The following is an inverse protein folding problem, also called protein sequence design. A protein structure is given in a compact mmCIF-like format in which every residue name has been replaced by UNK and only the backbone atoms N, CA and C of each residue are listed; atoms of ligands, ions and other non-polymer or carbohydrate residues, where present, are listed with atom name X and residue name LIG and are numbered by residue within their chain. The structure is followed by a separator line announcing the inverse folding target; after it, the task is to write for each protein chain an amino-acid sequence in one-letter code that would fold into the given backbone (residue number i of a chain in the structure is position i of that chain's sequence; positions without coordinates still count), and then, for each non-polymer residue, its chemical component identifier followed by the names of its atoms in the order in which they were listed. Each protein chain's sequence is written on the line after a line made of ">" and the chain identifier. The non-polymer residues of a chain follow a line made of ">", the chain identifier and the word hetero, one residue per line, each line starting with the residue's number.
data_IF_232820101781
#
_entry.id   IF_232820101781
#
_cell.length_a   1.000
_cell.length_b   1.000
_cell.length_c   1.000
_cell.angle_alpha   90.00
_cell.angle_beta   90.00
_cell.angle_gamma   90.00
#
_symmetry.space_group_name_H-M   'P 1'
#
loop_
_entity.id
_entity.type
_entity.pdbx_description
1 polymer ?
#
# COMPACT_ATOMS: atom_id res chain seq x y z
N UNK A 1 25.55 61.33 -17.09
CA UNK A 1 24.92 62.76 -16.47
C UNK A 1 24.50 61.61 -15.01
N UNK A 2 24.50 61.38 -13.83
CA UNK A 2 24.89 62.35 -12.84
C UNK A 2 23.44 62.47 -12.25
N UNK A 3 22.91 61.65 -11.11
CA UNK A 3 23.21 61.33 -9.99
C UNK A 3 22.20 61.16 -9.00
N UNK A 4 22.43 60.41 -7.76
CA UNK A 4 21.57 60.17 -6.55
C UNK A 4 20.43 59.99 -5.96
N UNK A 5 20.44 59.13 -5.23
CA UNK A 5 19.82 59.36 -3.80
C UNK A 5 20.22 58.27 -2.80
N UNK A 6 21.21 58.67 -1.84
CA UNK A 6 20.88 57.89 -0.82
C UNK A 6 20.77 58.89 0.50
N UNK A 7 19.71 59.06 1.35
CA UNK A 7 20.03 59.50 2.92
C UNK A 7 18.46 59.26 3.23
N UNK A 8 18.24 57.84 4.51
CA UNK A 8 18.61 58.05 5.70
C UNK A 8 17.11 59.04 6.38
N UNK A 9 16.43 58.55 7.31
CA UNK A 9 16.99 58.24 8.90
C UNK A 9 15.94 57.90 9.78
N UNK A 10 15.96 57.78 11.29
CA UNK A 10 15.77 56.58 11.78
C UNK A 10 14.39 57.00 13.29
N UNK A 11 14.32 55.36 13.61
CA UNK A 11 14.06 55.22 14.98
C UNK A 11 13.14 56.25 15.79
N UNK A 12 12.14 55.26 16.09
CA UNK A 12 11.54 55.28 17.90
C UNK A 12 11.30 53.85 17.63
N UNK A 13 11.24 53.61 19.35
CA UNK A 13 11.48 52.64 19.96
C UNK A 13 10.82 52.87 21.29
N UNK A 14 9.58 51.68 22.07
CA UNK A 14 8.83 51.93 23.71
C UNK A 14 8.23 50.66 23.51
N UNK A 15 8.61 49.50 24.17
CA UNK A 15 9.11 49.37 25.43
C UNK A 15 6.91 49.36 25.91
N UNK A 16 6.84 47.78 26.39
CA UNK A 16 5.71 47.97 27.29
C UNK A 16 5.40 45.77 27.10
N UNK A 17 5.74 45.47 28.30
CA UNK A 17 6.05 44.08 28.76
C UNK A 17 5.08 43.41 29.10
N UNK A 18 4.78 42.39 28.81
CA UNK A 18 4.43 40.87 29.47
C UNK A 18 4.34 39.61 28.43
N UNK A 19 4.92 38.71 29.38
CA UNK A 19 4.69 37.09 28.66
C UNK A 19 3.37 36.59 28.61
N UNK A 20 4.03 35.58 27.41
CA UNK A 20 3.45 34.39 27.52
C UNK A 20 3.94 32.95 26.44
N UNK A 21 4.29 32.09 27.38
CA UNK A 21 5.26 31.17 26.53
C UNK A 21 4.06 30.72 25.64
N UNK A 22 4.82 30.62 23.85
CA UNK A 22 4.66 30.00 22.96
C UNK A 22 5.37 29.11 22.23
N UNK A 23 5.74 28.09 22.39
CA UNK A 23 6.04 27.08 21.07
C UNK A 23 6.36 27.27 20.45
N UNK A 24 8.05 28.19 19.28
CA UNK A 24 8.35 28.92 18.35
C UNK A 24 8.45 27.17 17.45
N UNK A 25 7.59 26.34 16.78
CA UNK A 25 6.98 25.55 16.32
C UNK A 25 8.05 25.52 14.76
N UNK A 26 9.11 24.39 15.11
CA UNK A 26 10.02 24.04 13.64
C UNK A 26 8.70 24.14 12.35
N UNK A 27 7.72 24.63 12.48
CA UNK A 27 6.84 24.71 11.30
C UNK A 27 7.26 26.16 10.56
N UNK A 28 7.99 27.24 11.02
CA UNK A 28 8.33 28.31 10.80
C UNK A 28 9.82 28.34 9.74
N UNK A 29 10.57 27.46 10.15
CA UNK A 29 11.88 27.12 9.46
C UNK A 29 11.81 26.70 8.28
N UNK A 30 10.89 26.24 8.11
CA UNK A 30 10.47 25.47 6.14
C UNK A 30 10.24 26.43 5.30
N UNK A 31 9.63 27.77 5.71
CA UNK A 31 9.21 29.19 4.19
C UNK A 31 10.24 28.67 3.56
N UNK A 32 11.49 28.76 4.29
CA UNK A 32 12.93 29.67 3.30
C UNK A 32 13.47 28.30 2.24
N UNK A 33 13.13 27.55 2.01
CA UNK A 33 14.52 26.72 1.61
C UNK A 33 13.91 26.47 0.11
N UNK A 34 13.89 27.58 -0.75
CA UNK A 34 13.92 27.62 -1.87
C UNK A 34 15.77 27.51 -2.24
N UNK A 35 16.04 25.85 -3.15
CA UNK A 35 16.83 25.93 -3.79
C UNK A 35 18.08 25.56 -3.06
N UNK A 36 18.57 24.03 -2.64
CA UNK A 36 19.78 23.65 -2.83
C UNK A 36 19.66 22.18 -2.69
N UNK A 37 19.33 21.29 -3.84
CA UNK A 37 19.46 20.22 -3.65
C UNK A 37 21.14 19.56 -3.87
N UNK A 38 21.98 19.02 -2.62
CA UNK A 38 22.75 18.17 -3.04
C UNK A 38 24.08 18.55 -1.74
N UNK A 39 23.28 19.79 -1.23
CA UNK A 39 24.24 19.89 0.47
C UNK A 39 23.88 19.43 1.53
N UNK A 40 22.73 19.69 1.92
CA UNK A 40 22.11 20.02 3.16
C UNK A 40 20.69 19.08 3.07
N UNK A 41 21.00 17.64 3.34
CA UNK A 41 19.72 16.86 3.86
C UNK A 41 19.67 16.97 5.17
N UNK A 42 19.21 18.26 5.53
CA UNK A 42 18.71 18.30 7.11
C UNK A 42 17.93 17.30 7.59
N UNK A 43 18.13 16.92 8.61
CA UNK A 43 17.94 15.67 9.82
C UNK A 43 16.50 16.22 10.11
N UNK A 44 15.38 16.24 9.13
CA UNK A 44 13.89 16.71 9.02
C UNK A 44 13.55 15.69 9.75
N UNK A 45 12.59 16.04 10.62
CA UNK A 45 11.78 14.41 10.93
C UNK A 45 10.47 14.20 9.93
N UNK A 46 10.52 12.70 9.67
CA UNK A 46 9.14 12.29 9.25
C UNK A 46 7.92 12.92 10.18
N UNK A 47 6.92 12.60 9.40
CA UNK A 47 5.63 12.50 9.93
C UNK A 47 5.30 11.58 10.16
N UNK A 48 5.06 11.02 11.57
CA UNK A 48 4.55 9.58 12.16
C UNK A 48 2.56 9.75 12.43
N UNK A 49 2.27 8.90 11.84
CA UNK A 49 0.62 7.99 11.51
C UNK A 49 0.48 7.63 12.53
N UNK A 50 0.99 7.26 13.32
CA UNK A 50 0.55 6.18 14.77
C UNK A 50 0.51 6.44 15.89
N UNK A 51 -0.66 6.18 16.77
CA UNK A 51 -0.53 6.37 17.94
C UNK A 51 0.23 5.65 18.65
N UNK A 52 1.05 6.29 20.09
CA UNK A 52 1.80 5.90 20.86
C UNK A 52 2.18 4.38 21.04
N UNK A 53 1.22 3.32 20.62
CA UNK A 53 0.81 2.09 21.09
C UNK A 53 0.80 0.81 20.40
N UNK A 54 1.69 1.07 19.27
CA UNK A 54 2.15 -0.23 18.34
C UNK A 54 2.73 -1.77 18.99
N UNK A 55 2.06 -2.78 19.09
CA UNK A 55 2.69 -4.09 19.78
C UNK A 55 2.95 -4.94 18.78
N UNK A 56 3.39 -4.24 17.67
CA UNK A 56 4.26 -5.35 16.72
C UNK A 56 5.84 -4.22 16.36
N UNK A 57 7.18 -4.52 16.84
CA UNK A 57 8.35 -4.11 16.35
C UNK A 57 8.84 -3.08 16.40
N UNK A 58 7.91 -2.01 16.04
CA UNK A 58 8.08 -0.06 16.29
C UNK A 58 8.01 0.56 17.82
N UNK A 59 7.61 -0.19 18.79
CA UNK A 59 7.44 0.75 19.65
C UNK A 59 9.02 0.89 20.77
N UNK A 60 9.48 1.76 19.68
CA UNK A 60 10.77 2.76 20.74
C UNK A 60 10.74 3.84 19.54
N UNK A 61 10.24 4.90 19.89
CA UNK A 61 10.40 6.07 18.82
C UNK A 61 11.53 6.42 18.77
N UNK A 62 12.46 6.14 17.60
CA UNK A 62 13.31 7.01 16.76
C UNK A 62 12.88 7.66 16.02
N UNK A 63 12.35 8.85 15.83
CA UNK A 63 11.63 9.30 14.36
C UNK A 63 13.21 9.73 13.38
N UNK A 64 12.04 8.99 12.13
CA UNK A 64 13.03 8.85 11.94
C UNK A 64 13.37 9.97 10.81
N UNK A 65 14.36 10.59 10.48
CA UNK A 65 14.74 11.65 9.18
C UNK A 65 14.78 11.38 7.89
N UNK A 66 14.54 12.07 7.50
CA UNK A 66 14.50 12.16 5.72
C UNK A 66 15.61 11.89 5.28
N UNK A 67 16.58 12.23 5.83
CA UNK A 67 18.18 12.21 5.76
C UNK A 67 18.28 10.57 5.94
N UNK A 68 18.23 10.01 7.55
CA UNK A 68 18.01 8.70 7.57
C UNK A 68 18.02 7.81 6.05
N UNK A 69 16.31 8.07 5.97
CA UNK A 69 15.61 6.98 5.10
C UNK A 69 16.01 6.93 3.33
N UNK A 70 16.16 8.16 3.08
CA UNK A 70 16.93 8.48 2.25
C UNK A 70 18.47 7.91 1.53
N UNK A 71 19.44 8.27 2.28
CA UNK A 71 20.61 7.35 2.27
C UNK A 71 20.57 6.05 2.44
N UNK A 72 19.64 5.78 3.36
CA UNK A 72 19.60 3.74 3.72
C UNK A 72 18.79 2.86 2.81
N UNK A 73 18.12 4.13 1.21
CA UNK A 73 17.24 3.46 0.73
C UNK A 73 18.40 2.51 -0.50
N UNK A 74 18.08 1.22 -0.76
CA UNK A 74 19.41 0.23 -1.25
C UNK A 74 18.53 -0.23 -2.77
N UNK A 75 17.58 -0.01 -2.98
CA UNK A 75 16.96 -0.88 -4.22
C UNK A 75 15.39 -0.41 -4.15
N UNK A 76 15.40 -0.29 -5.60
CA UNK A 76 14.21 -0.39 -6.27
C UNK A 76 13.32 -1.87 -6.27
N UNK A 77 12.28 -1.97 -5.01
CA UNK A 77 11.44 -3.16 -5.06
C UNK A 77 10.09 -3.36 -5.79
N UNK A 78 10.04 -2.98 -6.12
CA UNK A 78 8.53 -2.26 -6.86
C UNK A 78 8.44 -0.76 -8.10
N UNK A 79 7.24 -1.23 -8.54
CA UNK A 79 6.80 -0.18 -10.20
C UNK A 79 5.64 -0.03 -10.27
N UNK A 80 4.75 1.23 -9.83
CA UNK A 80 3.25 0.65 -10.22
C UNK A 80 3.03 2.37 -10.44
N UNK A 81 1.78 2.97 -11.49
CA UNK A 81 1.35 3.61 -12.40
C UNK A 81 1.21 5.05 -11.00
N UNK A 82 1.18 4.62 -9.67
CA UNK A 82 1.01 5.63 -8.49
C UNK A 82 2.47 6.12 -8.05
N UNK A 83 3.98 4.95 -8.22
CA UNK A 83 4.96 5.25 -7.65
C UNK A 83 5.72 4.44 -7.65
N UNK A 84 7.11 4.15 -7.14
CA UNK A 84 8.27 2.95 -7.02
C UNK A 84 8.37 2.78 -5.51
N UNK A 85 8.79 1.75 -5.06
CA UNK A 85 8.57 1.17 -3.71
C UNK A 85 10.19 0.86 -3.46
N UNK A 86 10.88 1.33 -2.87
CA UNK A 86 12.54 1.28 -2.08
C UNK A 86 12.39 0.57 -1.31
N UNK A 87 13.35 -0.49 -1.21
CA UNK A 87 14.00 -1.04 0.04
C UNK A 87 14.84 -0.46 1.35
N UNK A 88 14.65 0.05 2.23
CA UNK A 88 15.18 1.24 2.97
C UNK A 88 16.39 -0.17 4.02
N UNK A 89 17.33 0.10 4.08
CA UNK A 89 17.84 -0.29 5.71
C UNK A 89 18.81 0.44 6.65
N UNK A 90 18.14 0.36 7.93
CA UNK A 90 18.36 1.81 8.59
C UNK A 90 19.82 1.26 9.07
N UNK A 91 20.82 2.08 9.67
CA UNK A 91 22.04 1.88 10.51
C UNK A 91 21.60 0.88 11.92
N UNK A 92 20.39 0.73 12.17
CA UNK A 92 20.14 -0.35 13.66
C UNK A 92 20.06 -1.37 12.83
N UNK A 93 19.63 -1.76 11.71
CA UNK A 93 19.42 -2.91 11.00
C UNK A 93 18.12 -2.96 10.90
N UNK A 94 16.95 -2.23 11.13
CA UNK A 94 15.52 -2.54 11.11
C UNK A 94 15.15 -2.19 9.31
N UNK A 95 14.32 -2.94 8.67
CA UNK A 95 13.87 -2.19 7.32
C UNK A 95 12.95 -1.84 6.89
N UNK A 96 12.28 -0.71 6.30
CA UNK A 96 11.21 -0.49 5.75
C UNK A 96 11.42 -0.27 4.39
N UNK A 97 9.77 0.27 3.78
CA UNK A 97 9.61 0.05 2.64
C UNK A 97 9.17 1.58 2.42
N UNK A 98 9.92 2.28 1.04
CA UNK A 98 9.57 3.64 0.93
C UNK A 98 8.66 3.93 -0.41
N UNK A 99 7.41 4.08 -0.26
CA UNK A 99 5.99 4.32 -1.20
C UNK A 99 6.74 5.85 -1.95
N UNK A 100 7.48 6.54 -3.14
CA UNK A 100 7.69 7.50 -3.16
C UNK A 100 6.26 7.74 -4.37
N UNK A 101 5.73 8.76 -4.38
CA UNK A 101 4.21 9.01 -5.10
C UNK A 101 5.14 9.59 -6.40
N UNK A 102 4.84 9.50 -7.63
CA UNK A 102 5.10 9.90 -9.00
C UNK A 102 4.69 11.52 -9.17
N UNK A 103 3.36 11.17 -9.08
CA UNK A 103 2.66 12.56 -9.18
C UNK A 103 0.82 12.94 -7.59
N UNK A 104 1.03 13.78 -7.27
CA UNK A 104 0.35 14.21 -6.27
C UNK A 104 -0.06 15.16 -6.37
N UNK A 105 -1.68 15.91 -6.49
CA UNK A 105 -2.13 17.32 -7.18
C UNK A 105 -2.48 17.52 -5.80
N UNK A 106 -2.69 16.97 -4.39
CA UNK A 106 -3.61 17.03 -3.29
C UNK A 106 -2.23 17.79 -2.72
N UNK A 107 -2.70 19.27 -1.74
CA UNK A 107 -2.11 20.30 -1.13
C UNK A 107 -1.14 19.70 0.17
N UNK A 108 -0.51 19.64 0.87
CA UNK A 108 0.07 19.65 1.79
C UNK A 108 -0.56 19.00 2.98
N UNK A 109 -1.41 19.87 3.66
CA UNK A 109 -2.45 19.77 4.56
C UNK A 109 -3.41 18.68 4.26
N UNK A 110 -4.24 18.60 2.94
CA UNK A 110 -4.82 17.66 2.97
C UNK A 110 -4.21 15.81 2.69
N UNK A 111 -3.57 16.33 1.75
CA UNK A 111 -2.07 14.89 2.04
C UNK A 111 -1.88 14.71 3.26
N UNK A 112 -1.84 15.08 4.40
CA UNK A 112 -1.47 14.86 5.64
C UNK A 112 -2.21 14.79 6.10
N UNK A 113 -3.74 14.91 6.62
CA UNK A 113 -5.03 14.30 6.95
C UNK A 113 -5.52 12.96 6.35
N UNK A 114 -4.93 12.81 5.21
CA UNK A 114 -5.98 11.41 4.11
C UNK A 114 -4.69 10.20 4.74
N UNK A 115 -3.28 10.77 4.89
CA UNK A 115 -2.43 9.34 4.81
C UNK A 115 -2.05 9.20 6.60
N UNK A 116 -2.48 10.04 7.52
CA UNK A 116 -2.57 9.83 8.53
C UNK A 116 -3.77 9.01 9.17
N UNK A 117 -4.43 9.31 8.54
CA UNK A 117 -6.15 8.66 9.12
C UNK A 117 -5.87 7.10 8.10
N UNK A 118 -5.36 6.85 6.77
CA UNK A 118 -5.04 5.68 6.29
C UNK A 118 -3.66 4.82 7.16
N UNK A 119 -2.68 5.39 7.70
CA UNK A 119 -2.02 5.15 8.82
C UNK A 119 -3.23 4.34 9.97
N UNK A 120 -3.43 5.04 10.24
CA UNK A 120 -4.69 4.72 11.96
C UNK A 120 -5.20 3.83 11.30
N UNK A 121 -6.19 3.32 10.22
CA UNK A 121 -6.84 2.32 9.95
C UNK A 121 -5.65 1.65 9.56
N UNK A 122 -4.62 1.22 8.92
CA UNK A 122 -4.02 0.34 8.66
C UNK A 122 -3.12 -0.21 9.68
N UNK A 123 -3.13 0.64 10.88
CA UNK A 123 -2.74 -0.03 12.54
C UNK A 123 -3.41 -0.82 13.04
N UNK A 124 -4.65 -0.78 12.65
CA UNK A 124 -5.78 -1.02 13.42
C UNK A 124 -6.38 -2.99 13.08
N UNK A 125 -5.31 -3.64 12.07
CA UNK A 125 -5.52 -4.83 11.59
C UNK A 125 -4.66 -4.99 11.17
N UNK A 126 -4.53 -6.19 11.79
CA UNK A 126 -3.29 -7.35 11.66
C UNK A 126 -2.72 -8.06 10.09
N UNK A 127 -3.94 -7.75 9.37
CA UNK A 127 -3.37 -8.18 7.65
C UNK A 127 -3.65 -7.19 6.95
N UNK A 128 -3.28 -6.32 7.36
CA UNK A 128 -2.83 -4.45 6.76
C UNK A 128 -1.37 -4.39 6.91
N UNK A 129 -0.72 -4.05 6.13
CA UNK A 129 0.24 -3.57 6.20
C UNK A 129 1.02 -1.65 6.86
N UNK A 130 1.04 -1.95 8.23
CA UNK A 130 1.09 -0.14 8.17
C UNK A 130 1.83 0.64 8.23
N UNK A 131 0.90 1.81 7.82
CA UNK A 131 1.80 3.38 6.93
C UNK A 131 2.03 3.88 8.51
N UNK A 132 3.65 3.94 8.09
CA UNK A 132 4.20 4.38 9.88
C UNK A 132 4.66 5.90 9.98
N UNK A 133 4.94 6.27 9.09
CA UNK A 133 5.32 7.58 8.70
C UNK A 133 5.39 8.32 7.26
N UNK A 134 5.43 9.44 7.13
CA UNK A 134 5.14 10.23 5.68
C UNK A 134 6.28 11.16 5.94
N UNK A 135 6.53 11.77 4.26
CA UNK A 135 6.91 13.07 4.11
C UNK A 135 6.34 13.62 2.82
N UNK A 136 6.28 15.10 3.11
CA UNK A 136 5.46 15.97 1.86
C UNK A 136 6.57 17.19 1.95
N UNK A 137 6.96 17.08 0.70
CA UNK A 137 7.53 18.42 0.13
C UNK A 137 7.16 19.41 -1.18
N UNK A 138 7.97 19.81 -1.80
CA UNK A 138 7.30 20.24 -3.36
C UNK A 138 7.65 19.37 -4.45
N UNK A 139 9.14 18.86 -4.22
CA UNK A 139 8.98 17.63 -4.95
C UNK A 139 9.50 16.34 -4.20
N UNK A 140 9.60 15.99 -3.13
CA UNK A 140 9.38 14.80 -2.87
C UNK A 140 8.28 14.19 -1.62
N UNK A 141 6.97 13.73 -2.35
CA UNK A 141 6.09 12.44 -1.52
C UNK A 141 6.13 11.20 -1.41
N UNK A 142 6.11 10.99 -0.11
CA UNK A 142 6.47 9.66 -0.50
C UNK A 142 5.81 8.92 1.20
N UNK A 143 5.53 8.00 1.48
CA UNK A 143 5.57 7.11 2.63
C UNK A 143 6.18 6.31 3.25
N UNK A 144 6.12 5.47 4.70
CA UNK A 144 6.83 4.55 4.96
C UNK A 144 5.81 3.68 5.38
N UNK A 145 6.40 2.11 5.53
CA UNK A 145 5.90 0.95 5.85
C UNK A 145 6.58 0.07 6.14
N UNK A 146 6.51 -1.12 7.09
CA UNK A 146 7.17 -2.08 7.30
C UNK A 146 7.47 -2.61 6.03
N UNK A 147 8.28 -3.47 6.00
CA UNK A 147 9.21 -4.15 4.90
C UNK A 147 9.05 -5.50 5.08
N UNK A 148 8.97 -6.14 4.27
CA UNK A 148 8.31 -8.16 4.25
C UNK A 148 9.57 -8.19 3.34
N UNK A 149 10.75 -9.63 3.94
CA UNK A 149 11.75 -10.08 3.20
C UNK A 149 11.48 -10.81 2.08
N UNK A 150 10.14 -11.18 2.45
CA UNK A 150 9.62 -12.80 1.17
C UNK A 150 9.33 -11.85 0.02
N UNK A 151 9.47 -10.49 -0.18
CA UNK A 151 8.95 -9.57 -1.11
C UNK A 151 6.94 -10.09 -1.01
N UNK A 152 6.74 -9.78 -2.44
CA UNK A 152 5.41 -9.71 -2.56
C UNK A 152 4.88 -11.07 -3.13
N UNK A 153 3.81 -11.64 -2.87
CA UNK A 153 3.17 -12.57 -3.69
C UNK A 153 3.34 -12.77 -4.87
N UNK A 154 3.15 -12.07 -6.05
CA UNK A 154 3.61 -11.81 -7.27
C UNK A 154 4.77 -12.49 -7.34
N UNK A 155 5.90 -11.76 -7.05
CA UNK A 155 7.01 -12.37 -6.87
C UNK A 155 7.68 -13.56 -6.09
N UNK A 156 6.97 -13.95 -5.53
CA UNK A 156 7.15 -15.12 -5.14
C UNK A 156 6.44 -16.49 -6.04
N UNK A 157 5.27 -16.17 -6.47
CA UNK A 157 5.10 -17.04 -7.36
C UNK A 157 5.87 -17.10 -8.78
N UNK A 158 6.37 -15.58 -9.02
CA UNK A 158 6.89 -15.30 -10.11
C UNK A 158 8.10 -16.76 -10.04
N UNK A 159 8.65 -16.12 -9.15
CA UNK A 159 9.97 -17.05 -8.34
C UNK A 159 10.21 -18.46 -9.00
N UNK A 160 8.82 -19.20 -8.45
CA UNK A 160 8.93 -20.58 -8.41
C UNK A 160 8.19 -20.71 -9.49
N UNK A 161 7.55 -19.71 -10.07
CA UNK A 161 7.66 -20.61 -12.15
C UNK A 161 8.93 -20.70 -12.49
N UNK A 162 9.59 -19.46 -12.36
CA UNK A 162 11.00 -19.82 -13.36
C UNK A 162 11.67 -20.85 -13.18
N UNK A 163 11.66 -21.59 -11.47
CA UNK A 163 12.40 -22.47 -11.30
C UNK A 163 11.86 -23.63 -11.39
N UNK A 164 10.57 -24.10 -12.00
CA UNK A 164 9.44 -24.98 -12.13
C UNK A 164 9.47 -25.68 -10.82
N UNK A 165 8.67 -24.91 -9.83
CA UNK A 165 8.76 -25.29 -8.32
C UNK A 165 7.53 -25.01 -7.82
N UNK A 166 7.20 -25.59 -6.72
CA UNK A 166 5.86 -24.85 -6.22
C UNK A 166 6.20 -24.32 -5.14
N UNK A 167 6.49 -22.64 -4.77
CA UNK A 167 6.66 -22.19 -3.75
C UNK A 167 5.72 -22.11 -2.23
N UNK A 168 4.39 -22.37 -2.71
CA UNK A 168 3.05 -22.44 -1.50
C UNK A 168 2.67 -23.47 -1.89
N UNK A 169 2.80 -24.78 -0.36
CA UNK A 169 1.75 -25.44 -0.20
C UNK A 169 0.01 -24.90 -0.63
N UNK A 170 -0.33 -25.84 0.15
CA UNK A 170 -2.32 -25.82 -0.51
C UNK A 170 -2.51 -24.79 0.49
N UNK A 171 -2.06 -25.33 2.15
CA UNK A 171 -2.23 -25.01 3.34
C UNK A 171 -1.60 -23.36 3.67
N UNK A 172 -0.54 -23.01 3.04
CA UNK A 172 -0.11 -21.95 2.80
C UNK A 172 -0.95 -20.72 1.54
N UNK A 173 -1.51 -21.66 0.62
CA UNK A 173 -2.66 -20.40 -0.05
C UNK A 173 -3.66 -20.38 0.88
N UNK A 174 -4.44 -21.10 1.69
CA UNK A 174 -5.49 -21.04 1.68
C UNK A 174 -5.37 -19.94 3.01
N UNK A 175 -4.19 -20.07 3.85
CA UNK A 175 -4.41 -19.01 4.76
C UNK A 175 -3.66 -17.61 4.00
N UNK A 176 -2.98 -17.36 2.77
CA UNK A 176 -2.78 -15.90 2.49
C UNK A 176 -4.24 -15.59 1.46
N UNK A 177 -5.25 -16.53 1.40
CA UNK A 177 -6.22 -16.37 0.53
C UNK A 177 -7.00 -15.61 2.13
N UNK A 178 -7.40 -16.65 2.80
CA UNK A 178 -8.12 -15.86 4.36
C UNK A 178 -7.44 -14.40 4.49
N UNK A 179 -5.98 -14.41 4.68
CA UNK A 179 -5.56 -13.39 5.36
C UNK A 179 -6.05 -11.70 3.85
N UNK A 180 -5.99 -12.17 2.97
CA UNK A 180 -6.59 -11.23 1.60
C UNK A 180 -8.09 -10.67 2.10
N UNK A 181 -8.74 -11.99 2.57
CA UNK A 181 -10.13 -11.44 2.47
C UNK A 181 -10.58 -10.93 3.77
N UNK A 182 -9.76 -11.27 4.97
CA UNK A 182 -10.10 -10.50 6.27
C UNK A 182 -9.79 -9.05 6.53
N UNK A 183 -8.81 -8.81 5.38
CA UNK A 183 -8.13 -7.56 4.99
C UNK A 183 -8.98 -6.25 4.47
N UNK A 184 -9.61 -7.19 3.28
CA UNK A 184 -10.76 -6.17 2.50
C UNK A 184 -11.82 -6.46 3.56
N UNK A 185 -12.63 -7.23 4.04
CA UNK A 185 -13.51 -7.31 5.14
C UNK A 185 -13.35 -6.45 6.71
N UNK A 186 -12.03 -6.20 7.11
CA UNK A 186 -11.85 -5.15 7.81
C UNK A 186 -12.04 -3.52 6.98
N UNK A 187 -11.25 -3.91 5.99
CA UNK A 187 -12.15 -2.00 4.88
C UNK A 187 -13.17 -2.14 4.57
N UNK A 188 -14.02 -3.42 4.50
CA UNK A 188 -15.23 -2.91 3.96
C UNK A 188 -16.27 -2.59 4.79
N UNK A 189 -15.81 -2.93 6.40
CA UNK A 189 -16.59 -2.57 7.12
C UNK A 189 -16.48 -1.56 7.91
N UNK A 190 -15.39 -0.51 7.16
CA UNK A 190 -15.12 0.74 7.93
C UNK A 190 -16.70 1.70 7.88
N UNK A 191 -17.41 2.28 8.33
CA UNK A 191 -17.70 2.95 8.38
C UNK A 191 -18.28 4.32 7.32
N UNK A 192 -18.97 4.15 6.49
CA UNK A 192 -19.41 5.25 5.42
C UNK A 192 -19.44 6.57 6.26
N UNK A 193 -19.92 6.90 7.65
CA UNK A 193 -19.75 8.29 8.54
C UNK A 193 -18.34 8.26 8.29
N UNK A 194 -17.60 7.70 8.69
CA UNK A 194 -16.03 8.31 8.48
C UNK A 194 -15.46 8.88 7.74
N UNK A 195 -16.45 8.75 6.31
CA UNK A 195 -15.69 9.43 4.90
C UNK A 195 -16.00 11.07 5.28
N UNK A 196 -14.69 11.55 4.89
CA UNK A 196 -15.09 12.93 4.71
C UNK A 196 -15.56 12.85 3.51
N UNK A 197 -16.04 13.76 2.91
CA UNK A 197 -15.90 14.06 1.47
C UNK A 197 -15.50 14.12 0.18
N UNK A 198 -14.26 13.51 0.52
CA UNK A 198 -12.68 13.79 -0.20
C UNK A 198 -11.53 12.46 -0.06
N UNK A 199 -12.51 11.52 1.17
CA UNK A 199 -11.56 10.13 1.59
C UNK A 199 -12.47 8.55 2.05
N UNK A 200 -12.48 8.21 1.16
CA UNK A 200 -13.39 6.82 1.13
C UNK A 200 -12.68 5.55 2.23
N UNK A 201 -12.92 5.45 2.98
CA UNK A 201 -12.04 4.42 3.99
C UNK A 201 -12.33 3.00 3.74
N UNK A 202 -13.74 2.78 3.50
CA UNK A 202 -14.18 1.51 3.07
C UNK A 202 -13.63 0.26 1.59
N UNK A 203 -12.65 1.08 0.77
CA UNK A 203 -12.36 0.90 -0.14
C UNK A 203 -11.14 0.87 -0.15
N UNK A 204 -10.09 -0.43 -0.60
CA UNK A 204 -8.79 -0.84 -0.60
C UNK A 204 -8.21 -0.06 -2.27
N UNK A 205 -9.47 -0.22 -3.53
CA UNK A 205 -8.84 0.37 -4.26
C UNK A 205 -7.95 0.16 -5.29
N UNK A 206 -6.76 -0.83 -4.92
CA UNK A 206 -5.91 -1.57 -5.41
C UNK A 206 -5.15 -2.88 -5.03
N UNK A 207 -6.37 -3.77 -4.90
CA UNK A 207 -6.32 -5.16 -4.53
C UNK A 207 -5.13 -5.85 -5.64
N UNK A 208 -4.26 -6.03 -5.25
CA UNK A 208 -3.39 -7.05 -6.29
C UNK A 208 -2.19 -8.11 -6.07
N UNK A 209 -2.14 -9.46 -6.14
CA UNK A 209 -0.32 -9.88 -5.97
C UNK A 209 0.64 -8.85 -5.34
N UNK A 210 0.88 -8.20 -6.12
CA UNK A 210 2.22 -7.39 -5.85
C UNK A 210 1.82 -6.58 -4.69
N UNK A 211 1.07 -6.38 -4.31
CA UNK A 211 0.12 -5.21 -3.08
C UNK A 211 0.20 -6.46 -1.78
N UNK A 212 -0.01 -8.01 -1.99
CA UNK A 212 -0.01 -8.98 -1.15
C UNK A 212 1.17 -9.15 -0.13
N UNK A 213 1.95 -8.70 0.65
CA UNK A 213 3.35 -8.71 1.02
C UNK A 213 3.45 -9.80 2.25
N UNK A 214 4.54 -11.31 2.08
CA UNK A 214 4.66 -12.34 2.38
C UNK A 214 5.46 -11.60 3.45
N UNK A 215 5.77 -12.49 4.52
CA UNK A 215 7.13 -12.58 5.50
C UNK A 215 7.44 -13.86 6.19
N UNK A 216 8.38 -13.66 6.54
CA UNK A 216 9.34 -15.14 6.58
C UNK A 216 8.55 -16.50 7.41
N UNK A 217 7.36 -16.17 7.86
CA UNK A 217 6.10 -17.37 8.55
C UNK A 217 5.43 -17.23 7.34
N UNK A 218 5.68 -16.96 6.44
CA UNK A 218 4.50 -17.48 5.33
C UNK A 218 2.93 -16.28 5.96
N UNK A 219 2.80 -15.43 6.55
CA UNK A 219 1.62 -14.37 7.18
C UNK A 219 2.28 -13.41 6.08
N UNK A 220 0.53 -13.55 5.37
CA UNK A 220 0.33 -12.29 4.36
C UNK A 220 0.10 -11.09 5.12
N UNK A 221 0.28 -10.08 4.25
CA UNK A 221 -0.78 -8.70 4.80
C UNK A 221 -0.96 -7.55 3.56
N UNK A 222 -1.57 -6.96 3.24
CA UNK A 222 -2.40 -6.25 1.84
C UNK A 222 -1.78 -4.86 2.52
N UNK A 223 -1.02 -4.52 1.28
CA UNK A 223 -0.46 -3.49 1.55
C UNK A 223 -0.67 -2.17 0.14
N UNK A 224 -0.37 -0.65 0.58
CA UNK A 224 -0.74 0.30 -0.38
C UNK A 224 -2.10 0.68 -0.10
N UNK A 225 -2.70 0.37 0.80
CA UNK A 225 -4.32 0.82 1.16
C UNK A 225 -4.58 2.37 1.41
N UNK A 226 -5.20 2.88 0.43
CA UNK A 226 -6.02 4.27 0.67
C UNK A 226 -4.78 4.97 -0.17
N UNK A 227 -3.83 4.53 -0.99
CA UNK A 227 -3.20 5.26 -1.66
C UNK A 227 -3.09 5.52 -2.69
N UNK A 228 -4.66 4.69 -3.71
CA UNK A 228 -4.91 5.08 -4.49
C UNK A 228 -5.84 6.49 -4.86
N UNK A 229 -6.03 6.98 -3.34
CA UNK A 229 -6.54 8.62 -2.97
C UNK A 229 -5.65 9.50 -2.50
N UNK A 230 -4.35 9.20 -2.75
CA UNK A 230 -3.29 10.12 -2.46
C UNK A 230 -2.61 10.39 -3.46
N UNK A 231 -2.38 9.73 -4.84
CA UNK A 231 -1.53 10.04 -5.97
C UNK A 231 -2.33 9.70 -6.86
N UNK A 232 -2.46 10.42 -8.70
CA UNK A 232 -2.40 10.39 -9.74
C UNK A 232 -1.95 9.30 -10.42
N UNK A 233 -3.08 8.60 -10.82
CA UNK A 233 -2.47 7.27 -11.85
C UNK A 233 -1.57 7.94 -12.84
N UNK A 234 -0.59 7.75 -13.13
CA UNK A 234 0.34 8.45 -14.62
C UNK A 234 0.81 6.94 -15.40
N UNK A 235 0.48 7.13 -16.97
CA UNK A 235 0.62 6.09 -17.59
C UNK A 235 1.70 6.36 -17.73
N UNK A 236 2.48 4.77 -17.43
CA UNK A 236 3.86 4.53 -17.93
C UNK A 236 4.18 4.54 -19.23
N UNK A 237 4.86 5.19 -19.57
CA UNK A 237 4.97 5.34 -21.31
C UNK A 237 5.50 3.88 -21.40
N UNK A 238 5.44 3.10 -22.94
CA UNK A 238 5.90 1.80 -23.35
C UNK A 238 7.14 1.28 -23.03
N UNK A 239 7.72 1.86 -22.68
CA UNK A 239 9.71 1.58 -22.80
C UNK A 239 9.78 0.61 -21.68
N UNK A 240 8.99 0.49 -20.71
CA UNK A 240 9.49 -1.08 -19.40
C UNK A 240 8.54 -1.20 -19.08
N UNK A 241 7.48 -1.81 -19.62
CA UNK A 241 6.49 -3.05 -19.45
C UNK A 241 6.66 -4.09 -19.56
N UNK A 242 7.27 -5.41 -19.60
CA UNK A 242 6.96 -7.05 -20.33
C UNK A 242 5.78 -7.18 -19.84
N UNK A 243 5.06 -6.98 -20.64
CA UNK A 243 3.68 -7.35 -21.25
C UNK A 243 2.33 -6.63 -20.90
N UNK A 244 1.47 -6.30 -21.84
CA UNK A 244 0.51 -5.80 -21.10
C UNK A 244 -0.53 -6.65 -20.29
N UNK A 245 -0.96 -6.23 -19.07
CA UNK A 245 -2.12 -6.51 -18.93
C UNK A 245 -3.49 -6.59 -19.31
N UNK A 246 -4.36 -7.79 -19.66
CA UNK A 246 -5.77 -7.70 -20.37
C UNK A 246 -6.52 -6.63 -19.56
N UNK A 247 -7.09 -5.91 -20.43
CA UNK A 247 -8.27 -5.05 -20.80
C UNK A 247 -8.93 -4.65 -19.02
N UNK A 248 -8.56 -3.76 -18.67
CA UNK A 248 -9.19 -3.09 -17.58
C UNK A 248 -10.08 -2.19 -18.00
N UNK A 249 -11.06 -2.63 -18.62
CA UNK A 249 -12.06 -1.80 -18.65
C UNK A 249 -12.90 -1.80 -17.53
N UNK A 250 -12.83 -2.41 -16.36
CA UNK A 250 -13.64 -2.33 -14.96
C UNK A 250 -13.16 -1.68 -13.93
N UNK A 251 -11.88 -1.42 -14.50
CA UNK A 251 -10.64 -0.68 -13.13
C UNK A 251 -10.64 0.92 -13.36
N UNK A 252 -11.58 1.93 -13.75
CA UNK A 252 -11.47 3.05 -13.89
C UNK A 252 -12.08 3.65 -12.48
N UNK A 253 -13.61 2.70 -11.61
CA UNK A 253 -13.75 2.65 -10.55
C UNK A 253 -13.40 2.46 -9.35
N UNK A 254 -12.41 2.83 -8.26
CA UNK A 254 -12.65 1.96 -7.16
C UNK A 254 -13.56 2.11 -6.22
N UNK A 255 -13.91 0.64 -6.61
CA UNK A 255 -15.21 0.51 -5.29
C UNK A 255 -14.99 -0.81 -4.54
N UNK A 256 -16.16 -1.00 -3.65
CA UNK A 256 -16.05 -2.73 -2.98
C UNK A 256 -16.23 -3.79 -3.83
N UNK A 257 -16.92 -3.08 -4.70
CA UNK A 257 -17.09 -4.59 -6.15
C UNK A 257 -15.79 -4.53 -6.71
N UNK A 258 -15.11 -3.71 -6.84
CA UNK A 258 -13.77 -3.85 -7.53
C UNK A 258 -12.50 -4.24 -6.51
N UNK A 259 -12.73 -4.16 -5.45
CA UNK A 259 -11.66 -5.09 -4.74
C UNK A 259 -12.18 -6.63 -4.90
N UNK A 260 -13.41 -6.69 -4.08
CA UNK A 260 -13.99 -8.51 -4.53
C UNK A 260 -13.32 -8.96 -6.05
N UNK A 261 -13.70 -7.88 -6.63
CA UNK A 261 -13.13 -8.77 -8.37
C UNK A 261 -11.49 -9.01 -7.90
N UNK A 262 -11.11 -8.19 -7.92
CA UNK A 262 -9.15 -8.42 -7.87
C UNK A 262 -8.80 -9.08 -6.77
N UNK A 263 -9.52 -9.71 -5.83
CA UNK A 263 -9.65 -10.39 -4.73
C UNK A 263 -9.66 -12.31 -5.34
N UNK A 264 -10.50 -11.79 -6.17
CA UNK A 264 -10.67 -13.15 -7.47
C UNK A 264 -9.77 -13.43 -8.02
N UNK A 265 -9.30 -12.76 -8.84
CA UNK A 265 -8.08 -12.46 -9.04
C UNK A 265 -6.72 -13.19 -8.71
N UNK A 266 -6.34 -12.61 -7.55
CA UNK A 266 -5.27 -13.06 -6.50
C UNK A 266 -5.45 -14.44 -5.94
N UNK A 267 -6.86 -15.33 -5.89
CA UNK A 267 -7.27 -16.39 -6.06
C UNK A 267 -7.17 -17.15 -6.88
N UNK A 268 -7.64 -17.47 -8.19
CA UNK A 268 -6.79 -17.31 -9.04
C UNK A 268 -5.31 -17.88 -9.76
N UNK A 269 -4.60 -16.63 -9.33
CA UNK A 269 -3.51 -16.53 -9.62
C UNK A 269 -2.99 -17.71 -8.34
N UNK A 270 -3.53 -17.63 -7.43
CA UNK A 270 -3.00 -19.19 -6.56
C UNK A 270 -3.48 -20.31 -6.81
N UNK A 271 -4.41 -20.53 -8.03
CA UNK A 271 -4.90 -21.75 -7.86
C UNK A 271 -3.97 -22.25 -9.27
N UNK A 272 -4.30 -21.60 -10.84
CA UNK A 272 -3.55 -22.07 -11.48
C UNK A 272 -2.59 -21.25 -12.52
N UNK A 273 -2.09 -20.30 -11.98
CA UNK A 273 -1.58 -19.05 -12.57
C UNK A 273 -1.69 -18.32 -13.67
N UNK A 274 -0.75 -17.16 -14.01
CA UNK A 274 -1.84 -16.14 -14.92
C UNK A 274 -2.22 -16.34 -15.92
N UNK A 275 -1.31 -17.30 -16.95
CA UNK A 275 -1.63 -18.24 -18.29
C UNK A 275 -2.76 -19.00 -18.51
N UNK A 276 -3.68 -19.49 -17.07
CA UNK A 276 -4.43 -20.42 -18.20
C UNK A 276 -5.64 -19.88 -17.94
N UNK A 277 -6.34 -19.79 -19.13
CA UNK A 277 -7.96 -18.99 -19.80
C UNK A 277 -8.78 -20.03 -18.98
N UNK A 278 -9.26 -19.20 -17.92
CA UNK A 278 -10.34 -19.06 -16.55
C UNK A 278 -11.65 -19.22 -17.55
N UNK A 279 -11.72 -19.25 -18.63
CA UNK A 279 -13.02 -19.64 -19.14
C UNK A 279 -13.42 -20.44 -20.12
N UNK A 280 -12.82 -20.98 -20.47
CA UNK A 280 -12.59 -22.53 -22.20
C UNK A 280 -12.72 -23.56 -21.10
N UNK A 281 -12.60 -23.88 -20.08
CA UNK A 281 -12.36 -25.22 -19.85
C UNK A 281 -14.22 -25.69 -18.42
N UNK A 282 -15.10 -24.98 -19.26
CA UNK A 282 -15.90 -25.33 -18.71
C UNK A 282 -16.88 -26.41 -19.02
N UNK A 283 -15.95 -27.61 -19.98
CA UNK A 283 -16.29 -28.66 -20.40
C UNK A 283 -16.04 -29.55 -20.20
N UNK A 284 -16.13 -30.11 -18.86
CA UNK A 284 -15.65 -31.20 -18.17
C UNK A 284 -14.01 -32.03 -18.18
N UNK A 285 -13.38 -30.80 -18.03
CA UNK A 285 -12.05 -30.61 -18.08
C UNK A 285 -11.09 -31.17 -16.61
N UNK A 286 -9.92 -31.79 -16.79
CA UNK A 286 -9.94 -32.08 -15.43
C UNK A 286 -8.86 -30.40 -15.16
N UNK A 287 -9.21 -30.35 -14.04
CA UNK A 287 -8.46 -29.42 -13.39
C UNK A 287 -6.89 -29.41 -12.55
N UNK A 288 -6.06 -29.16 -13.50
CA UNK A 288 -4.64 -29.55 -13.15
C UNK A 288 -4.09 -28.42 -12.29
N UNK A 289 -4.08 -28.49 -10.74
CA UNK A 289 -3.20 -27.66 -10.29
C UNK A 289 -2.16 -27.54 -10.37
N UNK A 290 -1.27 -26.05 -10.20
CA UNK A 290 -0.14 -26.30 -10.71
C UNK A 290 1.24 -26.75 -9.17
N UNK A 291 0.03 -27.23 -7.99
CA UNK A 291 0.31 -27.41 -6.60
C UNK A 291 -0.08 -28.97 -6.68
N UNK A 292 0.38 -29.61 -5.58
CA UNK A 292 0.00 -31.82 -5.17
C UNK A 292 -1.07 -31.15 -4.34
N UNK A 293 -2.23 -31.11 -4.92
CA UNK A 293 -3.62 -31.44 -3.90
C UNK A 293 -4.31 -32.72 -4.37
N UNK A 294 -4.54 -33.16 -3.20
CA UNK A 294 -5.26 -35.22 -3.52
C UNK A 294 -6.17 -34.97 -2.42
N UNK A 295 -7.38 -35.74 -2.78
CA UNK A 295 -8.67 -36.13 -1.60
C UNK A 295 -9.16 -34.67 -0.84
N UNK A 296 -9.80 -34.65 0.15
CA UNK A 296 -10.08 -33.52 0.47
C UNK A 296 -9.74 -32.07 0.34
N UNK A 297 -7.65 -31.93 0.33
CA UNK A 297 -7.43 -30.65 -0.12
C UNK A 297 -7.82 -30.56 -1.70
N UNK A 298 -7.88 -31.34 -2.81
CA UNK A 298 -8.38 -31.37 -3.91
C UNK A 298 -9.84 -30.73 -3.91
N UNK A 299 -10.60 -31.09 -3.10
CA UNK A 299 -12.28 -31.18 -3.07
C UNK A 299 -11.88 -29.55 -2.87
N UNK A 300 -11.14 -28.88 -1.44
CA UNK A 300 -11.36 -27.68 -0.87
C UNK A 300 -10.52 -26.62 -1.86
N UNK A 301 -9.67 -27.07 -2.90
CA UNK A 301 -9.54 -26.16 -4.02
C UNK A 301 -10.32 -25.96 -4.98
N UNK A 302 -10.87 -26.85 -5.26
CA UNK A 302 -12.27 -26.86 -6.32
C UNK A 302 -13.17 -26.00 -5.86
N UNK A 303 -13.64 -25.75 -4.54
CA UNK A 303 -14.28 -24.79 -3.66
C UNK A 303 -14.41 -23.54 -3.99
N UNK A 304 -12.52 -23.49 -3.53
CA UNK A 304 -12.08 -22.22 -3.47
C UNK A 304 -11.64 -21.71 -5.10
N UNK A 305 -11.45 -22.33 -6.04
CA UNK A 305 -11.83 -22.17 -7.79
C UNK A 305 -13.32 -21.58 -7.90
N UNK A 306 -14.23 -21.95 -7.09
CA UNK A 306 -15.96 -21.23 -7.73
C UNK A 306 -16.06 -20.12 -7.05
N UNK A 307 -15.51 -20.17 -5.89
CA UNK A 307 -15.22 -18.68 -4.94
C UNK A 307 -14.38 -17.70 -6.23
N UNK A 308 -13.10 -17.69 -6.74
CA UNK A 308 -12.19 -17.05 -7.63
C UNK A 308 -13.21 -16.75 -8.59
N UNK A 309 -13.84 -17.86 -9.65
CA UNK A 309 -14.89 -17.59 -10.23
C UNK A 309 -16.23 -16.61 -10.32
N UNK A 310 -16.91 -16.42 -9.07
CA UNK A 310 -17.93 -16.06 -8.55
C UNK A 310 -17.51 -14.08 -8.71
N UNK A 311 -16.41 -14.56 -8.12
CA UNK A 311 -15.60 -12.89 -7.94
C UNK A 311 -15.26 -12.43 -8.88
N UNK A 312 -14.83 -12.92 -10.22
CA UNK A 312 -14.22 -12.30 -11.27
C UNK A 312 -15.95 -12.33 -12.36
N UNK A 313 -16.82 -12.30 -11.60
CA UNK A 313 -18.27 -12.05 -12.78
C UNK A 313 -18.27 -10.79 -13.11
N UNK A 314 -18.70 -11.14 -14.64
CA UNK A 314 -18.77 -9.79 -15.37
C UNK A 314 -19.91 -8.94 -14.85
N UNK A 315 -21.14 -9.39 -14.27
CA UNK A 315 -21.69 -8.80 -13.69
C UNK A 315 -22.03 -8.29 -12.07
N UNK A 316 -21.42 -6.90 -11.65
CA UNK A 316 -20.89 -6.43 -10.53
C UNK A 316 -22.07 -6.80 -9.58
N UNK A 317 -23.12 -6.86 -9.49
CA UNK A 317 -24.20 -7.27 -8.55
C UNK A 317 -24.25 -8.88 -8.62
N UNK A 318 -23.61 -9.52 -9.44
CA UNK A 318 -23.50 -11.03 -8.96
C UNK A 318 -22.62 -11.24 -8.11
N UNK A 319 -21.48 -10.52 -8.23
CA UNK A 319 -20.53 -11.02 -7.49
C UNK A 319 -21.12 -10.90 -5.68
N UNK A 320 -20.18 -12.07 -5.14
CA UNK A 320 -20.49 -12.47 -3.48
C UNK A 320 -19.85 -11.03 -2.74
N UNK A 321 -20.48 -11.09 -1.30
CA UNK A 321 -19.76 -9.73 -0.63
C UNK A 321 -18.47 -10.55 -0.29
N UNK A 322 -17.34 -9.84 0.61
CA UNK A 322 -16.52 -10.31 0.78
C UNK A 322 -16.89 -11.08 2.75
N UNK A 323 -18.33 -10.51 2.95
CA UNK A 323 -18.62 -11.31 4.20
C UNK A 323 -19.15 -12.50 3.58
N UNK A 324 -19.84 -12.88 2.53
CA UNK A 324 -20.22 -14.38 1.85
C UNK A 324 -19.14 -15.16 1.88
N UNK A 325 -18.09 -14.51 1.00
CA UNK A 325 -16.77 -15.37 0.72
C UNK A 325 -16.25 -15.90 2.20
N UNK A 326 -16.19 -14.65 2.84
CA UNK A 326 -15.37 -15.15 4.36
C UNK A 326 -15.91 -16.69 5.09
N UNK A 327 -17.47 -16.31 5.16
CA UNK A 327 -18.22 -17.88 5.88
C UNK A 327 -17.79 -18.68 4.75
N UNK A 328 -18.11 -18.73 3.63
CA UNK A 328 -17.69 -19.78 2.52
C UNK A 328 -16.38 -20.54 2.55
N UNK A 329 -15.41 -19.69 3.25
CA UNK A 329 -13.68 -20.19 3.48
C UNK A 329 -13.92 -20.40 4.89
N UNK A 330 -14.41 -20.20 5.72
CA UNK A 330 -14.60 -20.40 7.17
C UNK A 330 -15.00 -21.48 7.52
N UNK A 331 -16.26 -21.82 6.73
CA UNK A 331 -16.80 -23.29 6.80
C UNK A 331 -15.75 -24.22 6.10
N UNK A 332 -15.19 -24.14 5.19
CA UNK A 332 -13.84 -25.23 4.55
C UNK A 332 -12.55 -25.42 5.50
N UNK A 333 -12.10 -24.32 6.21
CA UNK A 333 -10.64 -24.24 7.11
C UNK A 333 -10.67 -25.59 8.20
N UNK A 334 -12.09 -25.72 8.74
CA UNK A 334 -12.74 -26.33 9.88
C UNK A 334 -12.97 -27.60 9.94
N UNK A 335 -13.34 -27.91 8.66
CA UNK A 335 -14.35 -29.20 8.34
C UNK A 335 -12.97 -29.96 7.55
#
# INVERSE_FOLDING_TARGET
>A
MLSRALNSKPRRSFHGVEKEDSCRSAASILSEYGGFMVGFMDDLPLISCGGSDHKGGWAESQHLTLRQVLRSSVAVVGESRLGFTEKVVLPDGRMCALKRFRKVSLRRGEFGRRIVRVGLASSMSDYLVPVTAYFYSKRIKFAVSDYYPMGSLADLLASAREQNQTALTWNQRLEIILSVARAVEFIHSRNSLQETKHLKLNVHGNVKASNVMINIDFTARLSDYGFIQLAERVEVGDAWQRKPQPNFEHGEVFCQESDVYNFGIIILDLLQGPNKDYTNDRDGGHVDFEFCVQGKERDQALQVLEIGLACTNKSTGARPTIQEIILCLGDEVFM
#
